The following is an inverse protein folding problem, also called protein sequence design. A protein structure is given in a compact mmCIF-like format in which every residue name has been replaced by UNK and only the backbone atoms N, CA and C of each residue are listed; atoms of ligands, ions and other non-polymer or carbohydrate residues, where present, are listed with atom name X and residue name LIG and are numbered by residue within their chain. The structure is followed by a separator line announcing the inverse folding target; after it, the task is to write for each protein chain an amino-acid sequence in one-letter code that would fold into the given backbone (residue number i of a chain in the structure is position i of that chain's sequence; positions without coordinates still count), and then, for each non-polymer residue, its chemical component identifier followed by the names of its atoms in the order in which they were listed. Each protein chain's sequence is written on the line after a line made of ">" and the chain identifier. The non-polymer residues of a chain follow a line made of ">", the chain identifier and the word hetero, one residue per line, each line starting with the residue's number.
data_IF_350845283797
#
_entry.id   IF_350845283797
#
_cell.length_a   1.000
_cell.length_b   1.000
_cell.length_c   1.000
_cell.angle_alpha   90.00
_cell.angle_beta   90.00
_cell.angle_gamma   90.00
#
_symmetry.space_group_name_H-M   'P 1'
#
loop_
_entity.id
_entity.type
_entity.pdbx_description
1 polymer ?
#
# COMPACT_ATOMS: atom_id res chain seq x y z
N UNK A 1 -47.39 56.83 3.15
CA UNK A 1 -46.61 55.63 4.01
C UNK A 1 -46.56 54.44 3.35
N UNK A 2 -47.19 53.80 1.89
CA UNK A 2 -47.17 52.51 1.14
C UNK A 2 -45.99 52.43 0.70
N UNK A 3 -45.46 53.01 0.20
CA UNK A 3 -44.27 52.98 -0.73
C UNK A 3 -42.69 52.27 -0.48
N UNK A 4 -42.46 52.34 0.74
CA UNK A 4 -41.34 52.19 1.19
C UNK A 4 -41.45 50.47 1.89
N UNK A 5 -42.54 49.96 2.21
CA UNK A 5 -42.68 48.30 2.13
C UNK A 5 -43.07 47.55 1.21
N UNK A 6 -43.16 48.07 0.33
CA UNK A 6 -42.86 47.19 -1.13
C UNK A 6 -41.35 46.65 -1.40
N UNK A 7 -40.68 47.87 -1.36
CA UNK A 7 -38.85 47.79 -1.45
C UNK A 7 -38.62 46.75 -0.52
N UNK A 8 -38.80 46.82 0.58
CA UNK A 8 -38.45 45.71 1.90
C UNK A 8 -38.70 44.63 1.39
N UNK A 9 -40.04 44.15 0.99
CA UNK A 9 -40.18 43.48 0.49
C UNK A 9 -39.50 42.44 -0.99
N UNK A 10 -39.32 43.09 -1.68
CA UNK A 10 -38.26 42.78 -2.63
C UNK A 10 -37.37 42.58 -2.16
N UNK A 11 -36.63 43.52 -1.97
CA UNK A 11 -34.98 43.52 -1.29
C UNK A 11 -35.47 41.83 -0.35
N UNK A 12 -36.16 41.55 0.11
CA UNK A 12 -36.22 40.34 1.15
C UNK A 12 -36.16 39.28 0.29
N UNK A 13 -37.05 39.17 -0.13
CA UNK A 13 -37.57 37.98 -1.78
C UNK A 13 -36.08 38.15 -2.60
N UNK A 14 -35.36 39.11 -2.95
CA UNK A 14 -34.24 38.52 -3.52
C UNK A 14 -32.95 38.42 -2.84
N UNK A 15 -32.88 38.31 -1.44
CA UNK A 15 -31.85 38.09 -0.79
C UNK A 15 -32.27 36.48 -0.10
N UNK A 16 -33.26 36.09 0.05
CA UNK A 16 -34.48 34.41 0.25
C UNK A 16 -33.37 33.60 -0.66
N UNK A 17 -34.54 34.40 -2.11
CA UNK A 17 -33.77 33.69 -3.31
C UNK A 17 -31.98 33.10 -3.71
N UNK A 18 -31.56 34.17 -3.43
CA UNK A 18 -30.02 33.91 -3.66
C UNK A 18 -29.26 33.45 -2.68
N UNK A 19 -30.02 33.16 -1.21
CA UNK A 19 -29.36 32.09 -0.15
C UNK A 19 -29.76 30.98 -0.87
N UNK A 20 -30.89 30.85 -1.23
CA UNK A 20 -31.31 29.69 -1.78
C UNK A 20 -30.52 29.05 -2.85
N UNK A 21 -30.41 29.86 -3.78
CA UNK A 21 -30.05 29.26 -5.20
C UNK A 21 -28.27 28.92 -4.60
N UNK A 22 -27.61 29.52 -3.62
CA UNK A 22 -25.95 29.46 -3.37
C UNK A 22 -25.60 27.98 -2.48
N UNK A 23 -27.05 28.10 -1.77
CA UNK A 23 -26.97 26.81 -0.86
C UNK A 23 -27.04 25.43 -1.61
N UNK A 24 -28.56 25.29 -2.67
CA UNK A 24 -28.47 24.78 -4.09
C UNK A 24 -27.34 24.38 -4.86
N UNK A 25 -26.40 25.36 -5.09
CA UNK A 25 -24.99 25.70 -5.67
C UNK A 25 -24.33 24.29 -4.96
N UNK A 26 -24.00 25.18 -3.54
CA UNK A 26 -23.54 23.90 -2.76
C UNK A 26 -23.21 22.17 -2.71
N UNK A 27 -24.42 21.99 -2.40
CA UNK A 27 -25.34 20.66 -2.92
C UNK A 27 -25.11 20.09 -4.06
N UNK A 28 -24.94 20.41 -5.16
CA UNK A 28 -24.89 20.34 -6.30
C UNK A 28 -23.53 19.52 -6.40
N UNK A 29 -22.50 20.75 -5.89
CA UNK A 29 -21.13 20.78 -5.99
C UNK A 29 -20.30 19.43 -5.59
N UNK A 30 -20.99 19.15 -4.03
CA UNK A 30 -20.91 18.35 -3.09
C UNK A 30 -21.36 17.18 -3.79
N UNK A 31 -22.49 16.80 -4.47
CA UNK A 31 -22.85 15.20 -5.20
C UNK A 31 -21.78 15.01 -6.71
N UNK A 32 -20.62 16.48 -7.26
CA UNK A 32 -19.94 16.03 -8.09
C UNK A 32 -18.83 15.47 -7.69
N UNK A 33 -18.59 15.36 -6.50
CA UNK A 33 -17.53 14.62 -6.16
C UNK A 33 -17.36 13.23 -5.38
N UNK A 34 -18.30 12.97 -5.44
CA UNK A 34 -18.46 11.53 -5.47
C UNK A 34 -18.51 10.64 -6.63
N UNK A 35 -18.81 10.86 -7.70
CA UNK A 35 -18.93 10.06 -8.57
C UNK A 35 -17.29 9.69 -9.64
N UNK A 36 -16.18 9.73 -8.66
CA UNK A 36 -15.12 9.19 -9.07
C UNK A 36 -15.32 7.92 -9.76
N UNK A 37 -15.47 7.28 -10.97
CA UNK A 37 -15.38 5.98 -11.31
C UNK A 37 -13.90 5.44 -10.70
N UNK A 38 -14.64 5.22 -9.25
CA UNK A 38 -13.60 4.25 -8.59
C UNK A 38 -12.45 3.16 -9.52
N UNK A 39 -11.60 3.73 -9.50
CA UNK A 39 -10.85 2.85 -10.95
C UNK A 39 -10.71 1.43 -9.84
N UNK A 40 -10.89 -0.03 -10.74
CA UNK A 40 -10.71 -0.81 -10.10
C UNK A 40 -9.37 -1.76 -10.68
N UNK A 41 -9.14 -2.97 -10.22
CA UNK A 41 -7.99 -3.35 -9.92
C UNK A 41 -8.69 -5.03 -11.06
N UNK A 42 -9.54 -5.04 -11.58
CA UNK A 42 -10.03 -5.49 -13.10
C UNK A 42 -9.75 -4.83 -14.13
N UNK A 43 -9.34 -3.50 -13.78
CA UNK A 43 -9.31 -2.51 -15.17
C UNK A 43 -7.80 -2.50 -15.64
N UNK A 44 -7.05 -3.19 -14.33
CA UNK A 44 -5.38 -2.93 -14.65
C UNK A 44 -4.27 -3.74 -15.39
N UNK A 45 -4.24 -3.33 -16.71
CA UNK A 45 -4.14 -4.13 -18.08
C UNK A 45 -2.40 -5.40 -17.49
N UNK A 46 -1.84 -4.76 -17.08
CA UNK A 46 -0.77 -5.16 -16.24
C UNK A 46 -0.28 -4.28 -15.66
N UNK A 47 0.99 -5.53 -14.11
CA UNK A 47 1.97 -4.77 -13.17
C UNK A 47 3.13 -5.14 -13.35
N UNK A 48 3.54 -4.02 -12.56
CA UNK A 48 5.32 -4.19 -12.47
C UNK A 48 5.06 -5.09 -10.95
N UNK A 49 5.75 -6.27 -10.82
CA UNK A 49 6.04 -6.62 -9.54
C UNK A 49 7.60 -6.11 -8.80
N UNK A 50 7.63 -5.22 -7.94
CA UNK A 50 8.61 -4.59 -7.23
C UNK A 50 9.16 -5.56 -5.91
N UNK A 51 8.90 -6.69 -5.26
CA UNK A 51 8.87 -7.11 -4.36
C UNK A 51 8.64 -6.98 -3.78
N UNK A 52 9.14 -7.16 -2.23
CA UNK A 52 9.18 -6.98 -1.02
C UNK A 52 9.65 -5.57 -0.27
N UNK A 53 8.99 -4.76 0.16
CA UNK A 53 9.92 -3.12 0.71
C UNK A 53 9.82 -3.80 2.26
N UNK A 54 10.81 -4.10 3.06
CA UNK A 54 11.07 -4.02 4.14
C UNK A 54 11.46 -2.68 5.41
N UNK A 55 11.24 -1.52 4.83
CA UNK A 55 11.66 -0.65 5.64
C UNK A 55 10.73 -0.18 6.88
N UNK A 56 9.32 -0.67 7.03
CA UNK A 56 8.59 -0.61 7.53
C UNK A 56 8.41 -1.80 8.77
N UNK A 57 9.72 -2.86 8.45
CA UNK A 57 9.42 -3.94 9.05
C UNK A 57 10.22 -4.17 10.83
N UNK A 58 9.23 -4.53 11.19
CA UNK A 58 10.16 -4.82 13.06
C UNK A 58 10.05 -6.77 13.03
N UNK A 59 10.98 -6.97 14.07
CA UNK A 59 10.90 -8.71 14.28
C UNK A 59 10.97 -8.59 15.72
N UNK A 60 9.83 -9.26 15.94
CA UNK A 60 9.64 -9.98 17.21
C UNK A 60 10.43 -10.84 17.45
N UNK A 61 10.78 -11.39 18.83
CA UNK A 61 10.79 -12.64 19.14
C UNK A 61 12.41 -12.79 18.64
N UNK A 62 13.05 -13.81 19.20
CA UNK A 62 14.41 -14.68 18.54
C UNK A 62 15.40 -14.87 18.87
N UNK A 63 16.75 -15.11 18.52
CA UNK A 63 18.06 -14.84 18.61
C UNK A 63 18.60 -14.35 17.70
N UNK A 64 18.15 -14.14 16.63
CA UNK A 64 18.83 -13.81 15.09
C UNK A 64 18.87 -11.79 15.90
N UNK A 65 19.68 -11.68 14.90
CA UNK A 65 20.73 -10.00 14.89
C UNK A 65 19.78 -9.35 13.98
N UNK A 66 19.44 -7.81 14.32
CA UNK A 66 18.79 -7.11 13.25
C UNK A 66 19.59 -7.03 12.06
N UNK A 67 21.20 -7.58 12.14
CA UNK A 67 22.21 -7.51 11.15
C UNK A 67 21.63 -9.04 9.75
N UNK A 68 21.28 -9.78 10.54
CA UNK A 68 20.79 -11.17 10.17
C UNK A 68 19.80 -10.73 9.28
N UNK A 69 18.21 -10.30 9.99
CA UNK A 69 17.66 -10.15 8.99
C UNK A 69 17.64 -9.32 7.98
N UNK A 70 18.36 -7.70 7.89
CA UNK A 70 19.06 -7.39 6.93
C UNK A 70 19.37 -8.28 5.77
N UNK A 71 20.08 -9.03 5.85
CA UNK A 71 20.79 -9.54 4.99
C UNK A 71 19.83 -10.42 4.74
N UNK A 72 18.98 -11.06 5.26
CA UNK A 72 17.70 -11.98 4.45
C UNK A 72 16.71 -11.34 3.63
N UNK A 73 16.60 -10.33 3.68
CA UNK A 73 15.81 -9.21 2.74
C UNK A 73 15.92 -9.39 1.91
N UNK A 74 17.61 -9.26 0.92
CA UNK A 74 17.48 -9.08 -0.42
C UNK A 74 17.52 -10.56 -0.81
N UNK A 75 17.96 -11.41 0.12
CA UNK A 75 17.53 -12.83 0.19
C UNK A 75 16.45 -13.76 -0.37
N UNK A 76 15.10 -12.84 0.30
CA UNK A 76 13.77 -13.72 -0.02
C UNK A 76 13.59 -13.06 -1.35
N UNK A 77 14.06 -11.00 -1.10
CA UNK A 77 13.46 -10.79 -3.03
C UNK A 77 13.99 -11.72 -4.18
N UNK A 78 15.22 -12.05 -3.91
CA UNK A 78 15.59 -12.70 -5.05
C UNK A 78 15.09 -14.03 -5.18
N UNK A 79 14.18 -14.43 -4.97
CA UNK A 79 13.11 -15.68 -4.75
C UNK A 79 11.83 -15.29 -5.72
N UNK A 80 11.60 -13.98 -6.17
CA UNK A 80 10.60 -14.00 -7.06
C UNK A 80 11.57 -13.22 -8.39
N UNK A 81 12.50 -13.88 -8.56
CA UNK A 81 13.06 -14.31 -10.13
C UNK A 81 13.65 -15.61 -9.98
N UNK A 82 14.29 -16.11 -8.93
CA UNK A 82 15.05 -17.30 -8.71
C UNK A 82 13.37 -18.66 -8.70
N UNK A 83 12.37 -18.37 -8.66
CA UNK A 83 11.28 -19.27 -8.12
C UNK A 83 9.89 -18.56 -8.51
N UNK A 84 10.29 -18.03 -9.57
CA UNK A 84 8.94 -17.30 -10.20
C UNK A 84 7.23 -18.33 -10.08
N UNK A 85 7.30 -19.23 -10.21
CA UNK A 85 6.02 -20.12 -9.86
C UNK A 85 5.67 -20.42 -9.10
N UNK A 86 6.32 -20.34 -7.78
CA UNK A 86 6.24 -20.23 -6.39
C UNK A 86 5.45 -19.33 -5.81
N UNK A 87 6.38 -17.87 -6.23
CA UNK A 87 6.10 -16.63 -6.00
C UNK A 87 5.62 -15.33 -6.98
N UNK A 88 4.58 -16.36 -7.64
CA UNK A 88 3.44 -15.81 -8.52
C UNK A 88 2.96 -14.26 -8.25
N UNK A 89 2.69 -13.49 -8.50
CA UNK A 89 1.82 -12.44 -7.88
C UNK A 89 0.67 -12.57 -9.20
N UNK A 90 1.33 -12.75 -10.17
CA UNK A 90 0.36 -13.29 -11.81
C UNK A 90 -0.25 -14.37 -11.42
N UNK A 91 -0.34 -15.34 -10.88
CA UNK A 91 -1.34 -16.88 -10.45
C UNK A 91 -1.99 -16.17 -9.75
N UNK A 92 -1.94 -15.57 -8.61
CA UNK A 92 -2.87 -14.85 -7.49
C UNK A 92 -3.81 -13.84 -7.65
N UNK A 93 -3.61 -12.80 -8.36
CA UNK A 93 -3.94 -11.89 -8.84
C UNK A 93 -4.92 -11.95 -10.01
N UNK A 94 -4.80 -12.78 -11.10
CA UNK A 94 -5.23 -13.21 -12.46
C UNK A 94 -4.43 -12.02 -13.38
N UNK A 95 -3.62 -10.99 -12.78
CA UNK A 95 -3.62 -10.38 -13.41
C UNK A 95 -1.79 -10.30 -14.15
N UNK A 96 -1.94 -9.70 -15.36
CA UNK A 96 0.18 -10.37 -16.11
C UNK A 96 0.58 -9.63 -15.37
N UNK A 97 2.02 -9.94 -14.96
CA UNK A 97 2.94 -9.33 -14.72
C UNK A 97 4.41 -9.38 -15.82
N UNK A 98 4.10 -8.11 -16.53
CA UNK A 98 5.37 -7.84 -17.28
C UNK A 98 6.56 -8.22 -16.98
N UNK A 99 6.86 -7.45 -15.43
CA UNK A 99 8.10 -7.07 -14.88
C UNK A 99 8.10 -7.26 -13.29
N UNK A 100 9.43 -8.17 -13.08
CA UNK A 100 10.05 -8.38 -11.64
C UNK A 100 11.20 -7.26 -11.49
N UNK A 101 10.88 -6.18 -11.05
CA UNK A 101 11.75 -4.95 -11.02
C UNK A 101 12.37 -5.12 -9.18
N UNK A 102 13.05 -5.78 -9.03
CA UNK A 102 13.76 -5.55 -7.12
C UNK A 102 14.47 -4.54 -7.09
N UNK A 103 14.94 -3.55 -8.27
CA UNK A 103 15.86 -2.37 -7.95
C UNK A 103 15.06 -1.19 -6.57
N UNK A 104 14.34 -1.10 -6.95
CA UNK A 104 13.86 -0.09 -6.44
C UNK A 104 13.70 -0.33 -4.46
N UNK A 105 12.91 -1.87 -4.58
CA UNK A 105 13.28 -1.80 -2.78
C UNK A 105 14.01 -2.44 -2.61
N UNK A 106 15.46 -3.14 -3.64
CA UNK A 106 16.65 -3.12 -2.71
C UNK A 106 17.13 -1.75 -2.00
N UNK A 107 17.27 -1.46 -2.96
CA UNK A 107 17.72 0.13 -2.87
C UNK A 107 16.90 1.02 -1.73
N UNK A 108 15.77 1.01 -1.32
CA UNK A 108 15.27 1.38 -0.18
C UNK A 108 15.78 0.38 1.23
N UNK A 109 15.58 -1.05 0.95
CA UNK A 109 15.71 -1.89 2.08
C UNK A 109 17.61 -1.78 2.77
N UNK A 110 18.20 -1.40 1.68
CA UNK A 110 19.98 -1.24 2.09
C UNK A 110 19.70 -0.17 3.00
N UNK A 111 19.18 0.66 2.90
CA UNK A 111 19.33 2.52 3.81
C UNK A 111 18.26 1.66 5.02
N UNK A 112 18.23 0.71 5.37
CA UNK A 112 17.34 0.09 6.67
C UNK A 112 18.82 -0.06 7.40
N UNK A 113 18.93 0.62 8.94
CA UNK A 113 19.66 0.58 10.16
C UNK A 113 19.35 -0.95 10.99
N UNK A 114 19.90 -1.95 10.86
CA UNK A 114 19.50 -2.96 11.36
C UNK A 114 19.34 -3.12 12.68
N UNK A 115 19.97 -2.08 13.40
CA UNK A 115 19.79 -2.07 14.91
C UNK A 115 17.99 -1.61 14.88
N UNK A 116 17.43 -1.32 14.21
CA UNK A 116 16.09 -0.86 14.24
C UNK A 116 15.31 -1.76 14.02
N UNK A 117 15.17 -2.88 13.31
CA UNK A 117 14.63 -4.18 12.76
C UNK A 117 14.28 -4.67 13.77
N UNK A 118 14.88 -5.35 15.33
CA UNK A 118 14.36 -5.74 16.68
C UNK A 118 13.23 -4.67 17.13
N UNK A 119 12.65 -5.16 17.43
CA UNK A 119 11.69 -4.84 18.47
C UNK A 119 11.12 -5.53 19.82
N UNK A 120 10.55 -5.11 21.17
CA UNK A 120 9.92 -5.71 22.08
C UNK A 120 8.78 -5.56 22.05
N UNK A 121 7.79 -4.50 20.83
CA UNK A 121 6.83 -4.74 20.74
C UNK A 121 5.86 -6.18 20.43
N UNK A 122 4.97 -6.37 20.64
CA UNK A 122 4.35 -7.20 20.32
C UNK A 122 3.30 -7.24 19.40
N UNK A 123 2.63 -6.22 19.64
CA UNK A 123 1.85 -6.20 18.76
C UNK A 123 2.12 -4.98 17.39
N UNK A 124 3.18 -4.79 16.74
CA UNK A 124 3.68 -3.83 16.35
C UNK A 124 2.91 -3.44 14.86
N UNK A 125 2.68 -2.31 14.45
CA UNK A 125 1.66 -2.19 13.08
C UNK A 125 1.74 -0.45 12.59
N UNK A 126 2.25 -0.48 11.26
CA UNK A 126 2.32 1.07 10.96
C UNK A 126 0.96 1.70 10.78
N UNK A 127 1.01 2.43 10.54
CA UNK A 127 -0.15 3.48 9.94
C UNK A 127 -0.23 3.51 8.86
N UNK A 128 -1.54 3.65 8.41
CA UNK A 128 -1.49 3.70 6.93
C UNK A 128 -0.90 5.30 5.90
N UNK A 129 -1.06 5.87 6.83
CA UNK A 129 0.00 7.29 6.61
C UNK A 129 1.50 6.81 6.26
N UNK A 130 1.78 6.18 7.06
CA UNK A 130 3.68 5.40 6.59
C UNK A 130 3.59 4.72 6.12
N UNK A 131 2.72 3.34 5.92
CA UNK A 131 2.07 2.30 4.64
C UNK A 131 2.34 3.19 3.21
N UNK A 132 1.56 4.62 3.14
CA UNK A 132 1.24 5.87 1.89
C UNK A 132 2.57 6.24 1.74
N UNK A 133 3.43 6.64 2.68
CA UNK A 133 4.88 6.77 2.56
C UNK A 133 5.49 6.34 2.00
N UNK A 134 5.61 5.06 2.82
CA UNK A 134 7.00 3.73 2.23
C UNK A 134 6.42 4.02 0.75
N UNK A 135 5.65 3.47 -0.01
CA UNK A 135 4.82 3.58 -1.52
C UNK A 135 5.40 5.01 -2.20
N UNK A 136 5.33 6.23 -1.51
CA UNK A 136 5.90 7.66 -1.87
C UNK A 136 7.15 7.47 -2.32
N UNK A 137 7.83 7.28 -1.57
CA UNK A 137 9.43 6.90 -0.88
C UNK A 137 9.89 5.45 -2.12
N UNK A 138 9.68 4.50 -2.41
CA UNK A 138 10.05 4.02 -3.52
C UNK A 138 11.04 4.65 -4.50
N UNK A 139 11.90 4.64 -4.79
CA UNK A 139 13.12 4.56 -5.63
C UNK A 139 12.72 4.30 -7.15
N UNK A 140 11.74 4.72 -7.44
CA UNK A 140 11.40 4.07 -8.75
C UNK A 140 11.91 4.97 -9.76
N UNK A 141 12.32 4.95 -11.13
CA UNK A 141 12.79 5.99 -12.03
C UNK A 141 11.84 5.81 -13.58
N UNK A 142 10.54 4.70 -13.62
CA UNK A 142 10.23 5.24 -14.18
C UNK A 142 9.29 6.56 -14.15
N UNK A 143 8.85 7.52 -15.60
CA UNK A 143 8.10 8.41 -15.80
C UNK A 143 6.85 8.28 -16.20
N UNK A 144 6.89 6.62 -16.44
CA UNK A 144 5.51 6.34 -17.30
C UNK A 144 4.42 6.09 -16.56
N UNK A 145 3.51 5.96 -16.58
CA UNK A 145 2.27 5.71 -16.43
C UNK A 145 1.96 4.30 -15.90
N UNK A 146 2.19 3.62 -15.10
CA UNK A 146 1.81 2.20 -15.48
C UNK A 146 1.29 1.84 -13.96
N UNK A 147 0.98 0.81 -13.73
CA UNK A 147 0.73 0.29 -12.33
C UNK A 147 2.08 -0.93 -11.93
N UNK A 148 2.17 -0.87 -10.44
CA UNK A 148 3.21 -1.56 -9.39
C UNK A 148 2.53 -2.07 -8.90
N UNK A 149 2.92 -3.63 -7.80
CA UNK A 149 2.96 -4.08 -6.57
C UNK A 149 3.70 -4.23 -5.90
N UNK A 150 3.59 -3.78 -4.75
CA UNK A 150 4.96 -3.63 -3.89
C UNK A 150 4.50 -4.49 -2.39
N UNK A 151 5.18 -5.40 -2.07
CA UNK A 151 4.75 -5.99 -0.69
C UNK A 151 5.42 -5.19 0.22
N UNK A 152 4.81 -4.64 1.54
CA UNK A 152 5.33 -4.49 2.49
C UNK A 152 5.79 -5.06 3.73
N UNK A 153 6.60 -5.76 4.20
CA UNK A 153 6.36 -6.59 5.26
C UNK A 153 6.33 -5.89 6.88
N UNK A 154 5.44 -5.79 7.11
CA UNK A 154 5.20 -4.91 8.54
C UNK A 154 5.57 -5.55 9.92
N UNK A 155 5.63 -6.97 10.00
CA UNK A 155 5.44 -7.19 11.19
C UNK A 155 5.82 -8.71 11.02
N UNK A 156 7.04 -9.19 11.49
CA UNK A 156 7.62 -10.96 12.28
C UNK A 156 7.65 -10.87 13.18
N UNK A 157 6.58 -11.77 13.48
CA UNK A 157 6.71 -12.43 15.07
C UNK A 157 6.99 -13.58 15.02
N UNK A 158 7.97 -13.89 15.66
CA UNK A 158 9.25 -15.09 15.56
C UNK A 158 8.61 -16.56 16.98
N UNK A 159 8.01 -15.47 17.90
CA UNK A 159 7.15 -16.72 18.84
C UNK A 159 5.80 -17.41 18.61
N UNK A 160 5.24 -16.82 17.62
CA UNK A 160 4.13 -16.87 16.85
C UNK A 160 4.02 -17.65 15.42
N UNK A 161 5.40 -17.84 15.00
CA UNK A 161 5.78 -18.18 13.81
C UNK A 161 5.08 -17.20 12.21
N UNK A 162 5.03 -16.41 12.43
CA UNK A 162 3.71 -15.30 11.79
C UNK A 162 4.44 -14.19 11.17
N UNK A 163 4.57 -13.86 9.94
CA UNK A 163 4.35 -12.37 9.44
C UNK A 163 3.44 -11.97 8.84
N UNK A 164 3.04 -10.52 9.17
CA UNK A 164 2.24 -9.71 8.49
C UNK A 164 2.80 -9.30 7.35
N UNK A 165 2.01 -8.66 6.17
CA UNK A 165 2.30 -8.21 4.77
C UNK A 165 1.35 -7.41 4.41
N UNK A 166 1.71 -5.88 3.90
CA UNK A 166 0.40 -5.26 3.08
C UNK A 166 0.78 -5.48 1.89
N UNK A 167 0.43 -6.13 0.90
CA UNK A 167 -0.32 -5.98 -0.44
C UNK A 167 -0.66 -4.35 -1.12
N UNK A 168 0.27 -3.93 -1.89
CA UNK A 168 -0.24 -2.43 -2.29
C UNK A 168 -0.06 -2.76 -3.28
N UNK A 169 -1.52 -2.14 -4.38
CA UNK A 169 -1.72 -1.46 -5.87
C UNK A 169 -1.21 -0.32 -6.17
N UNK A 170 -0.68 0.56 -6.79
CA UNK A 170 -0.74 1.64 -6.77
C UNK A 170 -0.31 2.03 -8.25
N UNK A 171 -0.21 3.35 -9.19
CA UNK A 171 -0.01 4.06 -10.04
C UNK A 171 1.46 4.33 -9.68
N UNK A 172 2.41 3.83 -10.67
CA UNK A 172 3.61 4.35 -10.92
C UNK A 172 4.78 5.40 -10.68
N UNK A 173 3.69 6.36 -11.14
CA UNK A 173 4.07 7.74 -11.90
C UNK A 173 3.18 8.51 -10.20
N UNK A 174 2.28 8.93 -10.16
CA UNK A 174 1.65 9.35 -9.07
C UNK A 174 1.91 8.92 -8.09
N UNK A 175 2.12 7.72 -7.47
CA UNK A 175 2.40 6.52 -6.46
C UNK A 175 1.06 6.92 -5.47
N UNK A 176 -0.03 6.96 -6.55
CA UNK A 176 -1.82 6.88 -5.77
C UNK A 176 -1.93 5.23 -5.42
N UNK A 177 -2.44 5.20 -4.33
CA UNK A 177 -2.58 3.46 -4.12
C UNK A 177 -3.83 3.08 -4.53
N UNK A 178 -4.04 2.23 -5.62
CA UNK A 178 -5.16 2.05 -5.82
C UNK A 178 -5.83 0.90 -5.06
N UNK A 179 -5.38 -0.02 -4.68
CA UNK A 179 -6.00 -0.90 -3.90
C UNK A 179 -5.10 -1.48 -3.00
N UNK A 180 -5.08 -1.81 -2.23
CA UNK A 180 -4.42 -2.60 -0.84
C UNK A 180 -5.20 -3.46 -0.02
N UNK A 181 -4.56 -4.28 0.61
CA UNK A 181 -5.12 -5.32 1.32
C UNK A 181 -3.32 -5.87 2.52
N UNK A 182 -4.32 -6.36 3.96
CA UNK A 182 -3.31 -7.10 4.64
C UNK A 182 -3.62 -8.58 4.67
N UNK A 183 -2.26 -9.81 4.26
CA UNK A 183 -2.20 -10.96 4.73
C UNK A 183 -0.97 -11.30 5.88
N UNK A 184 -1.28 -12.03 6.48
CA UNK A 184 -0.44 -13.21 7.55
C UNK A 184 -0.10 -14.22 6.48
N UNK A 185 1.57 -14.81 7.22
CA UNK A 185 1.94 -16.08 6.36
C UNK A 185 2.44 -16.44 7.80
N UNK A 186 2.28 -18.04 7.84
CA UNK A 186 2.91 -18.54 8.91
C UNK A 186 4.30 -19.14 8.31
N UNK A 187 5.10 -18.83 9.40
CA UNK A 187 7.09 -19.14 8.88
C UNK A 187 6.99 -20.79 9.30
N UNK A 188 7.34 -21.43 8.22
CA UNK A 188 8.00 -22.66 8.53
C UNK A 188 9.25 -22.88 7.86
N UNK A 189 10.85 -23.29 8.07
CA UNK A 189 11.57 -23.80 7.21
C UNK A 189 13.00 -23.92 8.49
N UNK A 190 13.69 -24.43 7.52
CA UNK A 190 15.07 -24.58 8.45
C UNK A 190 15.98 -23.22 7.72
N UNK A 191 16.63 -22.57 8.85
CA UNK A 191 17.55 -21.36 8.31
C UNK A 191 16.62 -19.82 8.01
N UNK A 192 17.15 -18.81 8.74
CA UNK A 192 16.27 -17.62 8.56
C UNK A 192 15.26 -17.77 7.25
N UNK A 193 16.46 -17.46 5.74
CA UNK A 193 16.09 -16.97 4.69
C UNK A 193 14.35 -18.12 4.22
N UNK A 194 14.57 -19.51 4.40
CA UNK A 194 13.94 -20.12 4.25
C UNK A 194 12.53 -20.29 5.10
N UNK A 195 12.68 -20.11 6.52
CA UNK A 195 11.54 -19.72 7.20
C UNK A 195 10.68 -18.54 6.40
N UNK A 196 11.27 -17.67 6.84
CA UNK A 196 10.43 -15.73 6.09
C UNK A 196 10.17 -16.26 5.14
N UNK A 197 10.77 -16.93 3.99
CA UNK A 197 10.21 -17.47 2.61
C UNK A 197 8.96 -17.82 2.57
N UNK A 198 8.54 -19.25 3.77
CA UNK A 198 7.44 -19.85 3.54
C UNK A 198 6.86 -19.44 4.25
N UNK A 199 6.92 -17.79 4.84
CA UNK A 199 5.48 -16.93 4.99
C UNK A 199 5.08 -16.06 4.56
N UNK A 200 5.93 -15.54 3.21
CA UNK A 200 6.06 -15.01 2.01
C UNK A 200 4.88 -15.72 1.44
N UNK A 201 5.31 -16.65 0.96
CA UNK A 201 4.90 -17.72 -0.02
C UNK A 201 3.41 -18.24 0.56
N UNK A 202 2.80 -18.09 1.72
CA UNK A 202 1.17 -18.74 2.67
C UNK A 202 0.86 -17.18 2.41
N UNK A 203 1.10 -16.27 2.49
CA UNK A 203 0.78 -14.94 2.58
C UNK A 203 0.26 -14.61 1.00
N UNK A 204 1.27 -14.85 -0.14
CA UNK A 204 0.70 -14.80 -1.49
C UNK A 204 -0.36 -16.09 -2.25
N UNK A 205 -0.32 -16.97 -1.17
CA UNK A 205 -1.65 -18.25 -1.43
C UNK A 205 -3.15 -17.50 -1.07
N UNK A 206 -3.09 -16.76 0.08
CA UNK A 206 -4.45 -15.69 0.15
C UNK A 206 -4.46 -14.52 -0.12
N UNK A 207 -4.08 -14.25 -0.96
CA UNK A 207 -4.11 -13.00 -2.57
C UNK A 207 -5.72 -13.72 -2.64
N UNK A 208 -6.38 -12.78 -3.31
CA UNK A 208 -7.41 -12.87 -3.70
C UNK A 208 -8.17 -11.38 -4.58
#
# INVERSE_FOLDING_TARGET
>A
MKKNTYIWLIIHIEYSMKKQLLSLFFIISCLTLNAQNKFKLSDIPSLTNYGIDYTLAKAYGGKETGYQYWVMYEEINELFIEKPKTFSIEKRLGIPVDVVSLQAVNQANKKINPDWIKTTETNYMPTEAQIAEAVKQLPILSQEEKYGIVILCLFMNKEEDIATYQFVVFNTKSRDIIEQWTQTGKALGLGLKHYWAYSVYQALKKMK
#
